data_IF_447359188424
#
_entry.id   IF_447359188424
#
_cell.length_a   1.000
_cell.length_b   1.000
_cell.length_c   1.000
_cell.angle_alpha   90.00
_cell.angle_beta   90.00
_cell.angle_gamma   90.00
#
_symmetry.space_group_name_H-M   'P 1'
#
loop_
_entity.id
_entity.type
_entity.pdbx_description
1 polymer ?
#
# COMPACT_ATOMS: atom_id res chain seq x y z
N UNK A 1 -20.73 7.87 -13.43
CA UNK A 1 -19.95 7.36 -13.57
C UNK A 1 -18.72 7.08 -13.60
N UNK A 2 -19.26 7.78 -13.86
CA UNK A 2 -18.27 6.74 -14.51
C UNK A 2 -16.97 6.17 -13.63
N UNK A 3 -17.40 5.47 -12.90
CA UNK A 3 -16.19 5.41 -11.95
C UNK A 3 -15.21 4.33 -12.46
N UNK A 4 -15.90 4.02 -13.92
CA UNK A 4 -15.33 2.52 -14.66
C UNK A 4 -14.04 3.52 -15.26
N UNK A 5 -13.68 4.43 -15.32
CA UNK A 5 -12.51 5.10 -16.07
C UNK A 5 -11.33 4.64 -15.60
N UNK A 6 -11.45 4.07 -14.19
CA UNK A 6 -9.93 4.08 -13.32
C UNK A 6 -9.46 2.69 -14.22
N UNK A 7 -8.32 2.71 -14.20
CA UNK A 7 -7.81 1.79 -14.82
C UNK A 7 -7.16 1.11 -14.05
N UNK A 8 -6.66 1.41 -12.74
CA UNK A 8 -6.28 0.65 -11.91
C UNK A 8 -7.46 0.47 -10.57
N UNK A 9 -7.14 -0.84 -10.40
CA UNK A 9 -8.26 -1.61 -9.45
C UNK A 9 -7.09 -3.21 -8.46
N UNK A 10 -7.74 -3.15 -7.27
CA UNK A 10 -7.22 -3.75 -6.54
C UNK A 10 -8.36 -5.11 -6.88
N UNK A 11 -7.36 -6.43 -6.61
CA UNK A 11 -8.51 -7.40 -6.70
C UNK A 11 -7.48 -8.88 -5.47
N UNK A 12 -7.68 -9.66 -4.83
CA UNK A 12 -8.28 -9.91 -3.84
C UNK A 12 -6.90 -11.28 -4.33
N UNK A 13 -5.95 -11.94 -3.56
CA UNK A 13 -5.10 -12.85 -3.80
C UNK A 13 -5.58 -14.46 -4.24
N UNK A 14 -5.54 -14.78 -4.61
CA UNK A 14 -6.14 -16.20 -4.91
C UNK A 14 -5.18 -17.24 -5.51
N UNK A 15 -5.67 -18.82 -5.51
CA UNK A 15 -4.42 -19.65 -6.00
C UNK A 15 -4.24 -19.21 -7.41
N UNK A 16 -4.87 -18.63 -8.39
CA UNK A 16 -4.64 -18.31 -9.29
C UNK A 16 -3.14 -17.71 -9.87
N UNK A 17 -3.40 -16.10 -9.00
CA UNK A 17 -2.56 -15.24 -9.19
C UNK A 17 -1.75 -15.46 -8.35
N UNK A 18 -1.38 -15.46 -6.90
CA UNK A 18 -0.44 -15.65 -5.75
C UNK A 18 0.56 -15.94 -6.58
N UNK A 19 1.16 -16.48 -7.74
CA UNK A 19 2.48 -17.02 -7.88
C UNK A 19 2.66 -15.75 -8.75
N UNK A 20 2.29 -15.43 -9.57
CA UNK A 20 2.75 -14.52 -10.33
C UNK A 20 2.67 -12.59 -8.99
N UNK A 21 2.30 -12.67 -8.44
CA UNK A 21 2.33 -11.75 -6.59
C UNK A 21 3.70 -11.80 -6.08
N UNK A 22 4.20 -12.81 -6.08
CA UNK A 22 5.39 -13.78 -5.81
C UNK A 22 6.21 -12.74 -6.65
N UNK A 23 6.29 -13.08 -7.45
CA UNK A 23 7.25 -12.86 -8.97
C UNK A 23 7.58 -11.30 -9.31
N UNK A 24 6.53 -10.35 -8.77
CA UNK A 24 6.68 -8.84 -8.11
C UNK A 24 7.79 -8.36 -8.25
N UNK A 25 8.99 -7.62 -8.46
CA UNK A 25 10.30 -6.89 -7.65
C UNK A 25 10.23 -5.38 -8.00
N UNK A 26 10.60 -4.93 -6.84
CA UNK A 26 11.10 -3.53 -6.84
C UNK A 26 12.40 -3.39 -7.58
N UNK A 27 12.45 -2.21 -7.83
CA UNK A 27 14.14 -1.72 -8.54
C UNK A 27 15.25 -2.11 -7.52
N UNK A 28 16.31 -2.17 -7.21
CA UNK A 28 17.55 -2.63 -6.81
C UNK A 28 17.42 -1.67 -5.82
N UNK A 29 17.38 -0.16 -6.23
CA UNK A 29 17.57 0.67 -4.87
C UNK A 29 16.24 1.04 -4.03
N UNK A 30 15.00 0.51 -4.26
CA UNK A 30 14.05 0.22 -2.87
C UNK A 30 14.00 -0.94 -2.71
N UNK A 31 14.56 -2.12 -3.18
CA UNK A 31 14.77 -3.59 -1.86
C UNK A 31 15.35 -3.40 -0.88
N UNK A 32 15.94 -2.34 -0.25
CA UNK A 32 16.75 -2.41 1.09
C UNK A 32 15.41 -1.79 2.04
N UNK A 33 14.23 -1.12 1.30
CA UNK A 33 13.03 -0.52 1.61
C UNK A 33 11.66 -1.13 2.21
N UNK A 34 11.46 -2.21 1.61
CA UNK A 34 10.22 -3.21 1.42
C UNK A 34 10.56 -4.49 1.22
N UNK A 35 9.54 -4.87 2.43
CA UNK A 35 9.66 -6.54 2.55
C UNK A 35 9.13 -7.20 1.32
N UNK A 36 9.45 -8.45 0.90
CA UNK A 36 9.23 -8.80 -0.03
C UNK A 36 7.34 -9.40 -0.22
N UNK A 37 7.33 -9.24 -1.16
CA UNK A 37 5.83 -9.49 -1.18
C UNK A 37 5.38 -11.40 -0.23
N UNK A 38 6.70 -12.50 -0.55
CA UNK A 38 5.93 -13.63 0.20
C UNK A 38 6.10 -13.35 1.59
N UNK A 39 6.98 -13.05 1.93
CA UNK A 39 7.08 -12.24 3.69
C UNK A 39 5.63 -11.59 4.25
N UNK A 40 5.59 -10.86 2.93
CA UNK A 40 4.41 -9.72 3.81
C UNK A 40 2.90 -10.41 3.87
N UNK A 41 3.18 -11.82 2.96
CA UNK A 41 2.06 -12.31 2.96
C UNK A 41 1.76 -13.81 4.04
N UNK A 42 3.17 -13.94 4.84
CA UNK A 42 3.40 -14.78 5.72
C UNK A 42 2.99 -13.85 7.27
N UNK A 43 3.09 -12.44 6.89
CA UNK A 43 2.91 -11.46 8.24
C UNK A 43 0.96 -11.44 7.77
N UNK A 44 0.76 -11.10 6.59
CA UNK A 44 -0.57 -11.61 6.66
C UNK A 44 -1.41 -12.91 7.00
N UNK A 45 -0.78 -13.49 6.86
CA UNK A 45 -1.83 -15.00 7.74
C UNK A 45 -1.39 -15.16 8.95
N UNK A 46 -0.40 -14.32 9.90
CA UNK A 46 -0.26 -14.20 11.25
C UNK A 46 -1.34 -12.96 11.76
N UNK A 47 -1.80 -12.29 11.13
CA UNK A 47 -2.34 -10.91 11.77
C UNK A 47 -3.83 -11.01 10.38
N UNK A 48 -4.44 -12.21 10.51
CA UNK A 48 -5.52 -12.40 9.84
C UNK A 48 -6.27 -11.69 9.81
N UNK A 49 -7.07 -11.45 11.27
CA UNK A 49 -7.95 -10.76 12.02
C UNK A 49 -8.34 -9.31 11.27
N UNK A 50 -6.88 -8.40 11.17
CA UNK A 50 -6.62 -6.75 10.26
C UNK A 50 -6.11 -7.04 8.98
N UNK A 51 -5.22 -7.63 8.52
CA UNK A 51 -4.54 -7.86 7.31
C UNK A 51 -5.05 -8.09 5.99
N UNK A 52 -5.39 -7.08 5.01
CA UNK A 52 -6.09 -7.03 3.51
C UNK A 52 -4.61 -7.16 3.03
N UNK A 53 -4.65 -8.41 2.13
CA UNK A 53 -3.51 -8.37 0.95
C UNK A 53 -4.17 -7.99 -0.23
N UNK A 54 -3.36 -7.22 -0.93
CA UNK A 54 -4.36 -7.08 -2.53
C UNK A 54 -3.34 -7.04 -3.51
N UNK A 55 -3.54 -7.35 -4.48
CA UNK A 55 -2.86 -7.48 -5.66
C UNK A 55 -3.23 -5.92 -6.52
N UNK A 56 -2.37 -5.59 -7.06
CA UNK A 56 -3.14 -4.45 -7.75
C UNK A 56 -2.82 -4.60 -8.87
N UNK A 57 -3.97 -4.38 -9.82
CA UNK A 57 -3.70 -4.66 -11.33
C UNK A 57 -3.97 -3.47 -12.20
N UNK A 58 -3.53 -2.90 -13.30
CA UNK A 58 -3.45 -1.66 -14.61
C UNK A 58 -3.80 -2.31 -15.48
N UNK A 59 -5.14 -1.94 -16.16
CA UNK A 59 -5.81 -2.55 -17.57
C UNK A 59 -4.89 -3.75 -18.03
N UNK A 60 -5.92 -4.84 -16.84
CA UNK A 60 -5.75 -6.18 -16.83
C UNK A 60 -4.50 -6.71 -16.64
N UNK A 61 -3.48 -6.33 -15.99
CA UNK A 61 -2.06 -6.71 -15.97
C UNK A 61 -1.44 -6.44 -14.31
N UNK A 62 -1.20 -7.44 -13.87
CA UNK A 62 -0.87 -7.37 -12.14
C UNK A 62 0.59 -6.46 -12.32
N UNK A 63 0.39 -5.20 -12.02
CA UNK A 63 1.51 -4.47 -11.36
C UNK A 63 1.87 -3.74 -10.43
N UNK A 64 0.98 -4.71 -9.41
CA UNK A 64 1.70 -4.04 -7.68
C UNK A 64 1.10 -5.40 -7.09
N UNK A 65 1.83 -4.84 -5.61
CA UNK A 65 1.35 -4.70 -4.24
C UNK A 65 0.61 -4.42 -3.38
N UNK A 66 -0.08 -4.25 -2.73
CA UNK A 66 -0.42 -3.75 -1.34
C UNK A 66 -0.97 -4.45 -0.14
N UNK A 67 -1.15 -3.67 1.30
CA UNK A 67 -1.42 -4.47 2.44
C UNK A 67 -1.75 -4.15 3.05
N UNK A 68 -2.84 -3.80 3.72
CA UNK A 68 -3.66 -2.93 4.55
C UNK A 68 -4.05 -3.44 5.96
N UNK A 69 -4.03 -2.59 7.09
CA UNK A 69 -4.03 -3.01 8.00
C UNK A 69 -5.74 -2.22 8.82
N UNK A 70 -6.47 -3.35 8.81
CA UNK A 70 -7.56 -2.77 9.96
C UNK A 70 -8.17 -3.31 10.99
N UNK A 71 -7.98 -2.17 12.11
CA UNK A 71 -8.39 -3.07 13.33
C UNK A 71 -8.91 -1.59 13.91
N UNK A 72 -10.69 -2.31 13.46
CA UNK A 72 -11.54 -0.99 14.02
C UNK A 72 -11.59 -1.27 15.67
N UNK A 73 -10.69 -2.18 16.27
CA UNK A 73 -10.92 -2.21 17.69
C UNK A 73 -9.39 -1.89 18.79
N UNK A 74 -8.77 -1.21 17.75
CA UNK A 74 -7.60 -0.87 18.08
C UNK A 74 -7.76 0.66 19.06
N UNK A 75 -6.98 0.43 20.47
CA UNK A 75 -8.31 1.47 21.58
C UNK A 75 -7.50 3.03 20.77
N UNK A 76 -6.47 3.18 20.14
CA UNK A 76 -6.17 4.63 19.73
C UNK A 76 -6.79 4.93 18.02
N UNK A 77 -7.82 5.83 18.03
CA UNK A 77 -8.52 5.63 16.67
C UNK A 77 -7.80 5.93 15.54
N UNK A 78 -6.51 7.23 15.41
CA UNK A 78 -5.67 7.31 14.60
C UNK A 78 -4.40 6.13 14.02
N UNK A 79 -4.67 4.86 14.77
CA UNK A 79 -3.53 3.77 14.69
C UNK A 79 -4.33 2.53 13.78
N UNK A 80 -5.81 2.66 13.46
CA UNK A 80 -6.74 1.77 13.20
C UNK A 80 -6.36 1.41 11.48
N UNK A 81 -6.04 2.15 11.31
CA UNK A 81 -6.22 2.24 9.61
C UNK A 81 -4.73 2.68 8.99
N UNK A 82 -3.95 1.39 8.69
CA UNK A 82 -2.52 1.31 8.14
C UNK A 82 -2.63 1.09 6.64
N UNK A 83 -1.52 1.83 5.75
CA UNK A 83 -1.27 1.33 4.81
C UNK A 83 -0.05 0.04 4.93
N UNK A 84 0.06 -0.68 5.19
CA UNK A 84 1.31 -1.61 5.64
C UNK A 84 2.24 -1.90 4.34
N UNK A 85 1.94 -2.01 3.36
CA UNK A 85 2.71 -2.71 2.26
C UNK A 85 1.84 -1.84 1.17
N UNK A 86 3.07 -1.19 0.23
CA UNK A 86 2.85 -1.44 -1.38
C UNK A 86 3.77 -0.92 -2.49
N UNK A 87 4.15 -1.53 -3.28
CA UNK A 87 5.25 -1.52 -3.96
C UNK A 87 4.03 -1.62 -5.26
N UNK A 88 5.19 -1.09 -6.58
CA UNK A 88 4.62 -1.41 -8.31
C UNK A 88 5.92 -2.13 -8.90
N UNK A 89 5.94 -2.91 -9.32
CA UNK A 89 6.71 -3.94 -10.04
C UNK A 89 7.57 -2.86 -10.34
N UNK A 90 9.04 -3.16 -10.98
CA UNK A 90 10.27 -2.54 -11.41
C UNK A 90 9.91 -1.77 -12.62
N UNK A 91 9.15 -2.97 -13.39
CA UNK A 91 9.09 -2.98 -14.75
C UNK A 91 7.61 -1.64 -15.15
N UNK A 92 7.15 -1.47 -14.50
CA UNK A 92 5.74 -0.64 -14.81
C UNK A 92 5.62 0.83 -13.53
N UNK A 93 7.01 0.81 -12.63
CA UNK A 93 7.68 2.10 -12.33
C UNK A 93 8.00 3.48 -13.68
N UNK A 94 7.65 4.17 -13.20
CA UNK A 94 8.02 5.64 -14.11
C UNK A 94 6.84 6.29 -14.78
N UNK A 95 5.72 5.30 -14.92
CA UNK A 95 4.72 5.64 -15.89
C UNK A 95 3.46 6.15 -14.86
N UNK A 96 3.39 6.77 -13.87
CA UNK A 96 2.35 7.37 -12.99
C UNK A 96 1.39 6.36 -12.53
N UNK A 97 1.64 4.93 -13.02
CA UNK A 97 0.74 3.65 -12.14
C UNK A 97 1.05 3.89 -10.61
N UNK A 98 2.31 4.38 -10.20
CA UNK A 98 2.20 4.09 -8.50
C UNK A 98 1.11 5.60 -8.36
N UNK A 99 1.10 6.69 -8.81
CA UNK A 99 0.51 7.78 -8.11
C UNK A 99 -1.29 7.15 -8.29
N UNK A 100 -1.57 6.40 -8.93
CA UNK A 100 -2.45 6.05 -9.68
C UNK A 100 -3.30 5.11 -9.01
N UNK A 101 -2.41 4.33 -8.51
CA UNK A 101 -2.58 2.76 -7.42
C UNK A 101 -2.76 3.71 -6.21
N UNK A 102 -2.05 4.85 -5.69
CA UNK A 102 -2.47 5.01 -4.08
C UNK A 102 -3.65 5.89 -4.41
N UNK A 103 -4.01 6.38 -5.46
CA UNK A 103 -5.61 7.13 -5.21
C UNK A 103 -6.36 6.16 -5.50
N UNK A 104 -6.46 4.76 -6.29
CA UNK A 104 -7.37 3.71 -5.88
C UNK A 104 -7.24 2.82 -4.44
N UNK A 105 -6.32 3.02 -3.78
CA UNK A 105 -6.22 2.40 -2.18
C UNK A 105 -6.74 3.63 -1.18
N UNK A 106 -6.38 4.90 -1.38
CA UNK A 106 -7.43 6.02 -0.90
C UNK A 106 -8.61 5.70 -0.76
N UNK A 107 -8.98 5.26 -1.68
CA UNK A 107 -10.42 5.48 -2.17
C UNK A 107 -11.28 4.29 -1.45
N UNK A 108 -10.27 3.18 -1.38
CA UNK A 108 -10.74 1.95 -1.11
C UNK A 108 -10.82 1.92 0.58
N UNK A 109 -9.92 2.74 1.17
CA UNK A 109 -9.94 3.02 2.74
C UNK A 109 -10.89 3.88 3.47
N UNK A 110 -11.26 4.94 2.02
CA UNK A 110 -12.54 5.63 2.43
C UNK A 110 -13.22 5.05 2.25
N UNK A 111 -14.12 4.11 1.45
CA UNK A 111 -14.93 3.41 1.52
C UNK A 111 -15.95 2.67 2.04
N UNK A 112 -14.21 2.20 2.79
CA UNK A 112 -14.06 1.27 3.95
C UNK A 112 -14.53 1.69 5.25
N UNK A 113 -14.32 3.36 5.49
CA UNK A 113 -15.23 3.57 6.88
C UNK A 113 -13.74 3.82 7.50
N UNK A 114 -12.91 4.01 6.84
CA UNK A 114 -11.51 4.89 7.56
C UNK A 114 -11.52 5.99 7.99
N UNK A 115 -11.43 7.12 8.35
CA UNK A 115 -11.05 8.47 8.72
C UNK A 115 -10.03 8.88 8.83
N UNK A 116 -8.75 8.32 8.38
CA UNK A 116 -7.42 8.68 8.21
C UNK A 116 -6.38 6.88 7.84
N UNK A 117 -5.22 7.69 7.03
CA UNK A 117 -4.78 6.36 6.75
C UNK A 117 -3.06 7.06 6.92
N UNK A 118 -2.81 5.84 7.70
CA UNK A 118 -0.86 5.80 8.67
C UNK A 118 -0.36 5.30 7.47
N UNK A 119 1.29 4.97 7.39
CA UNK A 119 1.98 4.79 6.79
C UNK A 119 3.02 4.90 7.46
N UNK A 120 4.35 4.06 7.41
CA UNK A 120 5.46 4.25 8.06
C UNK A 120 6.54 4.01 6.31
N UNK A 121 7.54 5.24 6.83
CA UNK A 121 9.00 4.62 5.15
C UNK A 121 10.14 5.51 6.02
N UNK A 122 11.54 4.69 5.68
CA UNK A 122 12.75 5.77 6.00
C UNK A 122 12.64 6.78 5.12
N UNK A 123 13.41 7.48 6.44
CA UNK A 123 13.23 9.05 5.72
C UNK A 123 14.43 9.12 4.75
N UNK A 124 14.98 8.17 4.44
CA UNK A 124 16.10 8.26 3.04
C UNK A 124 15.62 7.69 1.89
N UNK A 125 14.16 7.22 1.81
CA UNK A 125 13.42 6.91 0.69
C UNK A 125 12.65 8.03 0.32
N UNK A 126 13.77 9.12 -0.32
CA UNK A 126 13.06 10.14 -0.75
C UNK A 126 11.61 9.99 -2.16
N UNK A 127 11.72 9.01 -2.73
CA UNK A 127 10.97 8.56 -4.05
C UNK A 127 9.53 8.45 -3.51
N UNK A 128 9.66 7.11 -1.98
CA UNK A 128 8.20 7.11 -1.25
C UNK A 128 7.45 8.05 -1.06
N UNK A 129 8.23 9.35 -0.33
CA UNK A 129 8.29 10.02 0.36
C UNK A 129 7.77 11.32 -0.41
N UNK A 130 8.05 11.48 -1.82
CA UNK A 130 7.56 12.17 -2.45
C UNK A 130 5.83 11.72 -3.32
N UNK A 131 5.85 10.54 -3.22
CA UNK A 131 4.62 9.96 -3.88
C UNK A 131 3.74 10.33 -2.96
N UNK A 132 3.58 9.79 -1.43
CA UNK A 132 2.96 10.02 -0.63
C UNK A 132 2.79 12.04 -0.03
N UNK A 133 3.51 12.69 -0.34
CA UNK A 133 3.04 13.95 0.00
C UNK A 133 2.72 14.53 -1.20
N UNK A 134 2.71 14.15 -2.64
CA UNK A 134 2.07 14.41 -3.93
C UNK A 134 0.50 13.86 -3.57
N UNK A 135 0.36 12.81 -2.53
CA UNK A 135 -1.33 12.44 -2.56
C UNK A 135 -1.29 13.41 -1.65
N UNK A 136 -1.31 13.99 -0.35
CA UNK A 136 -1.79 14.76 0.53
C UNK A 136 -1.03 14.12 1.97
N UNK A 137 -0.64 13.03 2.21
CA UNK A 137 0.00 12.79 3.35
C UNK A 137 0.99 13.67 4.23
N UNK A 138 1.15 14.23 5.09
CA UNK A 138 2.03 14.32 5.78
C UNK A 138 2.85 13.85 6.87
N UNK A 139 4.02 14.64 7.34
CA UNK A 139 4.52 13.52 8.32
C UNK A 139 3.69 14.17 9.70
N UNK A 140 3.87 12.78 10.68
CA UNK A 140 3.51 13.46 11.79
C UNK A 140 4.13 13.72 13.24
N UNK A 141 5.62 13.65 12.66
CA UNK A 141 6.81 13.72 14.11
C UNK A 141 6.61 12.80 14.87
N UNK A 142 5.91 11.13 14.55
CA UNK A 142 5.83 10.12 15.31
C UNK A 142 6.86 9.45 14.52
N UNK A 143 7.22 8.29 14.70
CA UNK A 143 8.44 7.02 14.33
C UNK A 143 8.17 5.75 14.91
N UNK A 144 8.18 4.79 13.84
CA UNK A 144 7.90 3.84 13.90
C UNK A 144 9.16 2.98 13.60
N UNK A 145 9.57 2.95 15.09
CA UNK A 145 10.90 2.04 14.76
C UNK A 145 11.54 3.12 14.46
N UNK A 146 12.68 2.88 12.94
CA UNK A 146 13.53 4.00 12.41
C UNK A 146 12.68 4.42 10.94
N UNK A 147 11.38 4.31 11.17
CA UNK A 147 10.91 4.97 10.25
C UNK A 147 9.70 6.14 10.53
N UNK A 148 9.59 6.65 9.89
CA UNK A 148 8.87 8.56 10.27
C UNK A 148 7.50 7.65 9.52
N UNK A 149 6.32 8.28 10.32
CA UNK A 149 5.37 8.13 10.25
C UNK A 149 4.70 9.49 9.85
N UNK A 150 3.65 9.04 8.38
CA UNK A 150 2.98 10.00 7.70
C UNK A 150 1.12 9.64 7.63
N UNK A 151 0.52 10.56 7.57
CA UNK A 151 -0.59 10.54 8.05
C UNK A 151 -1.64 11.43 7.06
N UNK A 152 -2.41 10.72 6.06
CA UNK A 152 -3.23 11.24 5.48
C UNK A 152 -4.73 11.25 6.18
N UNK A 153 -5.48 12.48 6.26
CA UNK A 153 -7.12 12.59 6.94
C UNK A 153 -8.33 12.77 5.46
N UNK A 154 -8.61 11.79 6.15
CA UNK A 154 -10.25 11.36 4.70
C UNK A 154 -11.33 12.06 5.11
#
# INVERSE_FOLDING_TARGET
>A
MIQGNSKTELRELTKDNLKQCFELKVSKDQMKYIASNEDSLKDAENNADVARPFAIYHEGKMVGFAMFAFDDLYEDPLDRYWLWRFMIDADHQGKGIGSEALRTIIRYFKDNGANNIRLSTKEENIKALNLYKRAGFYETGEMNDEEIVLQLDL
#
